data_IF_177828359933
#
_entry.id   IF_177828359933
#
_cell.length_a   1.000
_cell.length_b   1.000
_cell.length_c   1.000
_cell.angle_alpha   90.00
_cell.angle_beta   90.00
_cell.angle_gamma   90.00
#
_symmetry.space_group_name_H-M   'P 1'
#
loop_
_entity.id
_entity.type
_entity.pdbx_description
1 polymer ?
#
# COMPACT_ATOMS: atom_id res chain seq x y z
N UNK A 1 20.18 -5.28 -4.97
CA UNK A 1 20.48 -5.60 -3.51
C UNK A 1 21.70 -5.74 -3.01
N UNK A 2 22.03 -5.24 -2.10
CA UNK A 2 23.24 -5.75 -1.38
C UNK A 2 23.10 -6.86 -0.26
N UNK A 3 23.70 -7.59 0.03
CA UNK A 3 23.14 -8.81 1.40
C UNK A 3 22.10 -10.35 0.88
N UNK A 4 21.76 -10.18 0.05
CA UNK A 4 20.94 -10.80 -0.52
C UNK A 4 21.72 -12.08 -1.63
N UNK A 5 20.74 -13.09 -1.50
CA UNK A 5 21.69 -14.62 -2.36
C UNK A 5 20.63 -14.18 -3.88
N UNK A 6 19.67 -14.30 -3.71
CA UNK A 6 18.22 -13.93 -4.52
C UNK A 6 17.54 -12.64 -4.48
N UNK A 7 17.36 -12.37 -5.65
CA UNK A 7 16.40 -10.80 -5.37
C UNK A 7 16.05 -10.97 -7.24
N UNK A 8 14.36 -10.61 -7.07
CA UNK A 8 13.80 -10.14 -7.64
C UNK A 8 12.69 -8.75 -7.55
N UNK A 9 13.22 -7.60 -8.43
CA UNK A 9 12.85 -6.62 -8.29
C UNK A 9 11.89 -5.81 -9.44
N UNK A 10 10.71 -4.99 -9.34
CA UNK A 10 9.70 -4.80 -10.17
C UNK A 10 10.11 -3.60 -10.63
N UNK A 11 10.31 -3.18 -12.15
CA UNK A 11 11.28 -2.43 -13.18
C UNK A 11 10.08 -1.84 -13.94
N UNK A 12 10.51 -0.90 -14.84
CA UNK A 12 9.50 -0.64 -15.71
C UNK A 12 9.22 1.05 -15.93
N UNK A 13 8.69 1.32 -16.99
CA UNK A 13 8.32 2.44 -17.38
C UNK A 13 7.76 3.37 -16.19
N UNK A 14 7.27 3.41 -15.39
CA UNK A 14 6.69 3.77 -13.97
C UNK A 14 7.08 2.95 -12.79
N UNK A 15 7.98 3.88 -12.05
CA UNK A 15 8.88 3.83 -11.42
C UNK A 15 8.92 2.20 -10.46
N UNK A 16 7.60 1.95 -9.97
CA UNK A 16 6.93 0.86 -9.45
C UNK A 16 6.42 0.18 -10.02
N UNK A 17 6.84 -0.14 -11.37
CA UNK A 17 6.51 -1.56 -12.24
C UNK A 17 5.27 -1.65 -12.59
N UNK A 18 4.67 -2.41 -13.62
CA UNK A 18 3.20 -2.51 -14.07
C UNK A 18 2.93 -3.68 -13.54
N UNK A 19 1.33 -3.49 -13.56
CA UNK A 19 0.64 -4.51 -13.29
C UNK A 19 0.18 -6.03 -13.99
N UNK A 20 0.56 -5.56 -15.27
CA UNK A 20 0.31 -6.29 -16.64
C UNK A 20 1.58 -6.92 -17.17
N UNK A 21 1.90 -7.98 -17.44
CA UNK A 21 3.72 -8.28 -18.48
C UNK A 21 4.38 -7.65 -17.40
N UNK A 22 4.77 -7.84 -16.29
CA UNK A 22 5.19 -6.32 -15.29
C UNK A 22 7.08 -6.94 -15.78
N UNK A 23 7.83 -5.82 -15.80
CA UNK A 23 9.51 -5.85 -16.34
C UNK A 23 9.87 -6.27 -14.89
N UNK A 24 10.63 -6.83 -14.52
CA UNK A 24 11.79 -7.53 -13.55
C UNK A 24 13.13 -7.12 -13.49
N UNK A 25 14.03 -6.78 -12.70
CA UNK A 25 15.21 -6.81 -12.33
C UNK A 25 15.49 -8.13 -11.35
N UNK A 26 15.52 -9.50 -12.01
CA UNK A 26 16.11 -10.60 -11.32
C UNK A 26 17.98 -10.95 -11.35
N UNK A 27 18.17 -11.10 -10.16
CA UNK A 27 19.60 -11.15 -10.19
C UNK A 27 20.79 -10.57 -11.21
N UNK A 28 20.38 -9.08 -11.58
CA UNK A 28 21.20 -8.45 -12.69
C UNK A 28 20.59 -8.80 -14.05
N UNK A 29 19.53 -9.45 -13.96
CA UNK A 29 19.08 -9.17 -15.79
C UNK A 29 17.87 -9.04 -15.59
N UNK A 30 17.79 -8.01 -16.86
CA UNK A 30 16.61 -7.70 -17.29
C UNK A 30 15.52 -8.62 -17.66
N UNK A 31 14.29 -9.13 -17.19
CA UNK A 31 13.49 -9.91 -18.02
C UNK A 31 11.66 -9.42 -18.00
N UNK A 32 11.16 -9.78 -19.09
CA UNK A 32 9.68 -9.60 -18.72
C UNK A 32 8.96 -10.64 -18.47
N UNK A 33 8.24 -10.76 -18.07
CA UNK A 33 7.23 -11.80 -17.17
C UNK A 33 5.69 -11.27 -17.85
N UNK A 34 4.83 -12.66 -18.53
CA UNK A 34 3.88 -12.58 -19.16
C UNK A 34 2.51 -12.69 -17.76
N UNK A 35 1.90 -11.93 -17.76
CA UNK A 35 0.89 -12.58 -16.33
C UNK A 35 0.82 -11.15 -15.67
N UNK A 36 -0.10 -11.38 -14.54
CA UNK A 36 -0.41 -10.63 -13.65
C UNK A 36 0.84 -10.04 -12.30
N UNK A 37 1.21 -8.95 -12.21
CA UNK A 37 2.44 -8.76 -11.38
C UNK A 37 2.25 -9.61 -9.68
N UNK A 38 1.27 -9.56 -9.41
CA UNK A 38 0.84 -9.93 -7.59
C UNK A 38 1.17 -11.49 -7.81
N UNK A 39 0.42 -12.29 -9.08
CA UNK A 39 0.16 -13.53 -9.13
C UNK A 39 2.10 -14.51 -9.42
N UNK A 40 2.93 -13.33 -10.75
CA UNK A 40 4.28 -13.28 -10.41
C UNK A 40 5.16 -13.50 -9.55
N UNK A 41 5.27 -12.66 -8.66
CA UNK A 41 5.44 -12.45 -7.38
C UNK A 41 5.88 -13.41 -6.42
N UNK A 42 4.26 -14.19 -5.75
CA UNK A 42 4.04 -15.38 -5.18
C UNK A 42 4.75 -16.57 -5.92
N UNK A 43 4.96 -16.65 -7.58
CA UNK A 43 4.96 -17.74 -7.83
C UNK A 43 7.12 -17.71 -7.70
N UNK A 44 7.45 -16.95 -7.69
CA UNK A 44 8.94 -16.14 -7.62
C UNK A 44 9.22 -16.50 -6.01
N UNK A 45 8.39 -16.56 -5.50
CA UNK A 45 8.48 -16.71 -3.13
C UNK A 45 8.57 -18.14 -3.20
N UNK A 46 7.33 -18.95 -4.08
CA UNK A 46 7.36 -20.28 -3.99
C UNK A 46 8.63 -20.83 -4.66
N UNK A 47 9.02 -20.31 -5.58
CA UNK A 47 10.23 -20.95 -6.42
C UNK A 47 11.21 -20.90 -5.63
N UNK A 48 11.46 -19.77 -5.04
CA UNK A 48 12.91 -19.30 -3.94
C UNK A 48 12.67 -20.71 -2.79
N UNK A 49 11.49 -20.76 -2.46
CA UNK A 49 11.37 -21.56 -1.19
C UNK A 49 11.67 -23.14 -1.57
N UNK A 50 11.31 -24.07 -3.06
CA UNK A 50 11.47 -24.99 -3.53
C UNK A 50 13.12 -25.05 -3.80
N UNK A 51 13.24 -23.85 -4.18
CA UNK A 51 15.06 -24.18 -4.73
C UNK A 51 15.86 -23.96 -3.32
N UNK A 52 15.80 -23.34 -2.19
CA UNK A 52 16.89 -22.87 -0.84
C UNK A 52 17.12 -23.97 -0.87
N UNK A 53 18.34 -24.01 -0.14
CA UNK A 53 19.15 -25.18 1.20
C UNK A 53 18.23 -25.23 1.76
N UNK A 54 18.07 -26.51 1.99
CA UNK A 54 16.75 -26.37 3.09
C UNK A 54 17.84 -26.68 4.73
N UNK A 55 18.91 -27.00 4.85
CA UNK A 55 19.74 -27.01 6.02
C UNK A 55 20.14 -25.35 6.54
N UNK A 56 19.63 -24.30 5.50
CA UNK A 56 20.11 -23.05 6.14
C UNK A 56 18.13 -22.46 6.04
N UNK A 57 18.70 -21.35 7.40
CA UNK A 57 17.31 -20.60 7.66
C UNK A 57 17.30 -19.40 5.83
N UNK A 58 16.27 -19.02 6.29
CA UNK A 58 15.87 -18.22 4.92
C UNK A 58 15.55 -16.85 5.70
N UNK A 59 15.64 -15.96 4.87
CA UNK A 59 15.19 -14.37 4.95
C UNK A 59 14.46 -13.72 3.92
N UNK A 60 12.84 -13.76 4.07
CA UNK A 60 12.74 -13.17 2.87
C UNK A 60 11.44 -11.82 2.57
N UNK A 61 12.03 -11.17 1.82
CA UNK A 61 11.22 -10.01 1.95
C UNK A 61 10.17 -10.37 0.46
N UNK A 62 8.88 -10.22 0.88
CA UNK A 62 7.79 -10.72 0.04
C UNK A 62 6.84 -9.50 -0.15
N UNK A 63 7.78 -8.54 -1.09
CA UNK A 63 6.80 -7.25 -1.41
C UNK A 63 6.01 -7.34 -2.58
N UNK A 64 4.59 -6.98 -2.40
CA UNK A 64 3.27 -6.59 -3.63
C UNK A 64 3.65 -5.31 -3.95
N UNK A 65 3.28 -5.08 -5.50
CA UNK A 65 3.20 -3.85 -5.85
C UNK A 65 1.62 -3.24 -5.72
N UNK A 66 0.62 -4.12 -5.07
CA UNK A 66 -0.60 -3.91 -5.34
C UNK A 66 -0.93 -3.24 -3.94
N UNK A 67 -1.66 -2.76 -3.10
CA UNK A 67 -2.95 -1.63 -4.23
C UNK A 67 -2.23 -0.44 -4.57
N UNK A 68 -0.99 -0.82 -4.84
CA UNK A 68 -0.27 1.19 -5.61
C UNK A 68 -1.12 1.60 -6.26
N UNK A 69 -1.26 3.35 -6.73
CA UNK A 69 -1.72 3.71 -7.89
C UNK A 69 -1.58 3.03 -9.09
N UNK A 70 -2.45 2.83 -9.89
CA UNK A 70 -3.07 3.52 -10.24
C UNK A 70 -4.53 2.30 -10.18
N UNK A 71 -4.37 1.21 -9.50
CA UNK A 71 -5.16 -0.05 -8.99
C UNK A 71 -6.11 -1.06 -9.74
N UNK A 72 -4.79 -1.39 -10.95
CA UNK A 72 -5.40 -2.12 -11.72
C UNK A 72 -5.49 -3.55 -11.46
N UNK A 73 -7.18 -4.21 -11.35
CA UNK A 73 -7.40 -5.78 -10.90
C UNK A 73 -7.19 -6.63 -11.40
N UNK A 74 -6.70 -7.96 -10.93
CA UNK A 74 -6.47 -8.93 -11.56
C UNK A 74 -7.07 -9.64 -12.28
N UNK A 75 -7.12 -10.31 -13.76
CA UNK A 75 -7.89 -10.84 -14.78
C UNK A 75 -9.40 -11.25 -13.82
N UNK A 76 -9.50 -12.20 -13.25
CA UNK A 76 -10.56 -12.89 -12.50
C UNK A 76 -10.92 -12.06 -11.68
N UNK A 77 -10.55 -10.88 -11.17
CA UNK A 77 -10.81 -9.45 -9.88
C UNK A 77 -11.84 -8.82 -10.87
N UNK A 78 -11.71 -8.34 -12.63
CA UNK A 78 -12.39 -7.35 -13.12
C UNK A 78 -13.84 -7.40 -13.19
N UNK A 79 -14.47 -6.24 -12.31
CA UNK A 79 -15.55 -5.90 -12.31
C UNK A 79 -16.66 -6.39 -11.35
N UNK A 80 -15.45 -7.24 -10.05
CA UNK A 80 -16.22 -8.17 -9.18
C UNK A 80 -17.25 -7.12 -7.88
N UNK A 81 -17.09 -5.66 -7.97
CA UNK A 81 -17.31 -5.49 -7.00
C UNK A 81 -17.91 -4.03 -7.72
N UNK A 82 -18.75 -4.34 -9.42
CA UNK A 82 -19.58 -2.88 -10.20
C UNK A 82 -20.70 -3.20 -9.68
N UNK A 83 -21.50 -3.75 -8.79
CA UNK A 83 -22.77 -3.73 -7.95
C UNK A 83 -22.64 -3.18 -6.75
N UNK A 84 -21.64 -2.83 -6.15
CA UNK A 84 -21.27 -3.08 -4.72
C UNK A 84 -20.75 -1.86 -4.37
N UNK A 85 -21.73 -1.23 -3.74
CA UNK A 85 -21.83 -0.06 -2.76
C UNK A 85 -20.79 0.35 -1.98
N UNK A 86 -19.90 0.57 -1.24
CA UNK A 86 -19.19 0.87 -0.53
C UNK A 86 -19.53 2.20 0.49
N UNK A 87 -19.70 2.08 2.07
CA UNK A 87 -19.86 3.20 3.17
C UNK A 87 -18.56 4.33 2.90
N UNK A 88 -19.52 5.36 2.58
CA UNK A 88 -18.37 6.55 2.35
C UNK A 88 -17.91 6.92 3.99
N UNK A 89 -16.75 7.41 3.87
CA UNK A 89 -16.03 8.06 5.18
C UNK A 89 -17.18 8.88 5.58
N UNK A 90 -17.13 9.58 6.75
CA UNK A 90 -18.20 10.74 7.24
C UNK A 90 -17.66 11.97 7.20
N UNK A 91 -16.35 11.78 6.38
CA UNK A 91 -15.57 13.59 6.13
C UNK A 91 -14.85 13.23 4.85
N UNK A 92 -15.94 12.58 4.02
CA UNK A 92 -15.60 12.44 2.72
C UNK A 92 -15.74 14.01 2.02
N UNK A 93 -16.83 14.47 2.58
CA UNK A 93 -17.01 16.37 2.20
C UNK A 93 -15.97 17.36 2.89
N UNK A 94 -15.36 16.75 3.30
CA UNK A 94 -14.61 17.74 4.94
C UNK A 94 -14.63 19.03 3.79
N UNK A 95 -14.32 20.08 4.44
CA UNK A 95 -14.88 21.96 3.59
C UNK A 95 -13.10 22.07 4.81
N UNK A 96 -12.53 21.26 5.26
CA UNK A 96 -11.68 21.75 5.95
C UNK A 96 -11.67 23.35 7.10
N UNK A 97 -12.91 23.56 7.60
CA UNK A 97 -12.35 24.53 8.78
C UNK A 97 -12.10 24.05 10.06
N UNK A 98 -11.27 25.34 10.08
CA UNK A 98 -10.69 25.27 11.47
C UNK A 98 -9.40 24.56 11.11
N UNK A 99 -9.09 24.05 9.97
CA UNK A 99 -7.45 23.78 9.47
C UNK A 99 -6.65 24.51 8.81
N UNK A 100 -5.60 24.31 9.05
CA UNK A 100 -4.38 25.19 8.56
C UNK A 100 -4.18 25.13 6.99
N UNK A 101 -3.57 25.91 6.62
CA UNK A 101 -3.33 26.15 5.00
C UNK A 101 -2.59 24.50 4.41
N UNK A 102 -2.24 23.83 4.74
CA UNK A 102 -1.43 22.83 4.06
C UNK A 102 -2.66 21.54 3.96
N UNK A 103 -3.56 21.34 4.96
CA UNK A 103 -4.78 21.19 3.88
C UNK A 103 -5.63 21.18 3.10
N UNK A 104 -5.73 22.61 3.04
CA UNK A 104 -6.90 23.37 1.96
C UNK A 104 -5.53 23.46 0.90
N UNK A 105 -4.52 23.22 0.63
CA UNK A 105 -3.62 23.47 -0.12
C UNK A 105 -3.20 22.59 -1.06
N UNK A 106 -3.16 21.31 -0.41
CA UNK A 106 -2.76 19.58 -1.27
C UNK A 106 -3.22 19.81 -2.55
N UNK A 107 -2.74 18.54 -3.47
CA UNK A 107 -3.36 18.25 -4.37
C UNK A 107 -3.44 16.83 -4.37
N UNK A 108 -4.38 16.13 -3.63
CA UNK A 108 -4.81 14.93 -3.09
C UNK A 108 -6.01 14.14 -3.25
N UNK A 109 -7.17 15.61 -3.74
CA UNK A 109 -8.60 15.29 -4.00
C UNK A 109 -9.38 14.85 -4.56
N UNK A 110 -10.18 13.87 -4.28
CA UNK A 110 -10.67 12.63 -4.99
C UNK A 110 -11.58 13.84 -6.12
N UNK A 111 -12.16 14.86 -5.82
CA UNK A 111 -12.49 15.79 -6.58
C UNK A 111 -11.74 16.08 -8.11
N UNK A 112 -10.74 16.78 -7.97
CA UNK A 112 -9.57 17.42 -8.58
C UNK A 112 -8.75 16.87 -9.00
N UNK A 113 -8.20 15.62 -8.41
CA UNK A 113 -7.04 15.10 -8.51
C UNK A 113 -7.23 13.56 -9.00
N UNK A 114 -8.37 12.75 -9.12
CA UNK A 114 -8.25 11.56 -9.37
C UNK A 114 -8.91 11.67 -10.75
N UNK A 115 -7.88 11.50 -11.77
CA UNK A 115 -7.89 11.76 -13.41
C UNK A 115 -8.68 10.80 -14.16
N UNK A 116 -9.41 11.11 -15.24
CA UNK A 116 -10.44 10.46 -15.30
C UNK A 116 -10.01 9.62 -16.96
N UNK A 117 -8.78 9.05 -17.15
CA UNK A 117 -8.11 8.14 -17.63
C UNK A 117 -7.42 7.29 -16.69
N UNK A 118 -6.39 7.73 -15.83
CA UNK A 118 -5.10 6.84 -15.54
C UNK A 118 -6.12 6.29 -14.10
N UNK A 119 -6.76 6.84 -13.16
CA UNK A 119 -7.28 6.28 -12.01
C UNK A 119 -8.55 6.44 -12.10
N UNK A 120 -9.73 6.43 -13.13
CA UNK A 120 -11.40 6.19 -13.23
C UNK A 120 -10.89 5.56 -14.14
N UNK A 121 -10.55 5.32 -15.17
CA UNK A 121 -10.14 4.56 -16.65
C UNK A 121 -11.39 4.82 -17.97
N UNK A 122 -11.76 6.08 -18.13
CA UNK A 122 -13.10 6.17 -18.59
C UNK A 122 -12.30 7.10 -20.03
N UNK A 123 -11.79 6.15 -20.78
CA UNK A 123 -10.86 5.73 -21.82
C UNK A 123 -11.51 4.39 -22.38
N UNK A 124 -12.34 4.41 -23.80
CA UNK A 124 -12.48 3.28 -24.61
C UNK A 124 -11.02 2.73 -25.48
N UNK A 125 -11.25 1.92 -25.99
CA UNK A 125 -10.01 1.11 -26.64
C UNK A 125 -9.94 2.19 -27.81
N UNK A 126 -10.83 2.19 -28.53
CA UNK A 126 -10.60 3.53 -29.63
C UNK A 126 -10.14 4.68 -29.41
N UNK A 127 -10.06 5.58 -28.20
CA UNK A 127 -9.71 6.45 -28.13
C UNK A 127 -8.44 6.30 -27.43
N UNK A 128 -7.81 5.70 -26.66
CA UNK A 128 -6.63 4.83 -26.68
C UNK A 128 -6.29 4.36 -27.83
N UNK A 129 -5.99 4.18 -28.71
CA UNK A 129 -5.70 3.61 -30.05
C UNK A 129 -5.07 5.03 -31.03
N UNK A 130 -6.61 6.36 -30.67
CA UNK A 130 -6.35 7.20 -31.19
C UNK A 130 -4.64 8.46 -30.47
N UNK A 131 -4.61 7.75 -29.80
CA UNK A 131 -3.99 8.16 -28.62
C UNK A 131 -2.79 7.40 -28.07
N UNK A 132 -1.67 7.09 -28.16
CA UNK A 132 -1.19 6.20 -28.21
C UNK A 132 0.34 6.48 -26.78
N UNK A 133 0.57 7.69 -26.67
CA UNK A 133 0.66 8.76 -25.64
C UNK A 133 0.60 8.21 -24.69
N UNK A 134 -1.00 8.73 -24.72
CA UNK A 134 -1.79 8.34 -23.37
C UNK A 134 -1.29 7.16 -22.22
N UNK A 135 -1.05 7.93 -21.01
CA UNK A 135 -0.46 7.12 -19.99
C UNK A 135 -1.07 5.62 -20.00
N UNK A 136 -2.30 5.72 -20.11
CA UNK A 136 -3.45 4.52 -19.76
C UNK A 136 -2.97 3.14 -20.78
N UNK A 137 -3.02 3.70 -22.30
CA UNK A 137 -2.61 3.08 -23.40
C UNK A 137 -1.40 1.86 -22.70
N UNK A 138 -0.43 2.71 -22.33
CA UNK A 138 1.15 2.35 -21.91
C UNK A 138 0.54 0.83 -21.03
N UNK A 139 -0.38 1.01 -20.39
CA UNK A 139 -0.31 0.05 -19.22
C UNK A 139 -1.33 -1.26 -20.57
N UNK A 140 -2.52 -0.79 -20.47
CA UNK A 140 -3.10 -1.36 -21.46
C UNK A 140 -2.83 -2.36 -22.23
N UNK A 141 -1.96 -1.46 -23.26
CA UNK A 141 -1.10 -2.67 -24.39
C UNK A 141 -0.27 -3.58 -24.15
N UNK A 142 -0.11 -4.09 -22.64
CA UNK A 142 0.52 -4.61 -22.00
C UNK A 142 -0.39 -6.38 -21.52
N UNK A 143 -1.50 -5.88 -21.22
CA UNK A 143 -2.21 -7.11 -21.35
C UNK A 143 -3.17 -7.82 -22.56
N UNK A 144 -3.11 -9.16 -22.19
CA UNK A 144 -2.91 -10.41 -23.20
C UNK A 144 -5.01 -9.37 -23.87
N UNK A 145 -4.69 -9.74 -25.14
CA UNK A 145 -6.38 -9.41 -25.73
C UNK A 145 -7.40 -9.79 -24.54
N UNK A 146 -7.70 -11.16 -24.87
CA UNK A 146 -8.87 -11.84 -24.02
C UNK A 146 -8.97 -10.67 -22.54
N UNK A 147 -7.85 -10.23 -22.25
CA UNK A 147 -8.08 -9.53 -21.07
C UNK A 147 -8.41 -8.09 -21.14
N UNK A 148 -7.54 -7.24 -21.86
CA UNK A 148 -8.49 -6.33 -22.73
C UNK A 148 -9.61 -6.34 -23.56
N UNK A 149 -10.16 -7.51 -23.79
CA UNK A 149 -11.79 -7.99 -24.28
C UNK A 149 -12.38 -7.70 -22.92
N UNK A 150 -12.20 -8.09 -21.68
CA UNK A 150 -13.14 -7.76 -20.53
C UNK A 150 -12.69 -6.65 -19.93
N UNK A 151 -11.58 -6.11 -20.28
CA UNK A 151 -11.69 -4.98 -19.35
C UNK A 151 -12.45 -3.83 -20.35
N UNK A 152 -12.86 -3.86 -21.27
CA UNK A 152 -13.56 -2.87 -22.03
C UNK A 152 -15.06 -3.12 -21.29
N UNK A 153 -15.26 -4.63 -21.75
CA UNK A 153 -17.01 -4.81 -21.64
C UNK A 153 -17.39 -4.65 -19.91
N UNK A 154 -16.38 -4.91 -18.99
CA UNK A 154 -16.59 -4.12 -17.69
C UNK A 154 -16.52 -2.61 -17.28
N UNK A 155 -15.48 -1.93 -17.95
CA UNK A 155 -15.46 -0.36 -17.67
C UNK A 155 -16.51 0.33 -18.49
N UNK A 156 -16.88 0.11 -19.85
CA UNK A 156 -18.14 0.41 -20.54
C UNK A 156 -19.18 0.91 -19.96
N UNK A 157 -19.89 0.33 -18.72
CA UNK A 157 -20.49 0.71 -17.91
C UNK A 157 -20.45 2.29 -17.21
N UNK A 158 -19.35 2.36 -16.96
CA UNK A 158 -18.82 3.09 -15.85
C UNK A 158 -18.67 4.53 -16.84
N UNK A 159 -17.76 4.41 -18.23
CA UNK A 159 -17.44 5.22 -18.94
C UNK A 159 -19.11 6.04 -19.66
N UNK A 160 -20.28 5.64 -19.74
CA UNK A 160 -21.45 5.82 -20.34
C UNK A 160 -21.78 6.45 -19.41
N UNK A 161 -22.02 6.55 -17.90
CA UNK A 161 -22.17 6.51 -16.92
C UNK A 161 -21.79 8.45 -16.84
N UNK A 162 -20.60 8.27 -16.60
CA UNK A 162 -19.87 9.07 -16.33
C UNK A 162 -20.44 10.53 -17.80
N UNK A 163 -20.22 9.84 -18.79
CA UNK A 163 -20.50 11.03 -20.35
C UNK A 163 -21.96 11.29 -20.28
N UNK A 164 -23.25 10.71 -19.24
CA UNK A 164 -24.06 11.84 -19.55
C UNK A 164 -23.98 12.73 -18.98
N UNK A 165 -22.93 13.61 -18.27
CA UNK A 165 -22.70 14.95 -18.01
C UNK A 165 -23.87 15.19 -16.40
N UNK A 166 -24.69 14.00 -16.21
CA UNK A 166 -25.67 14.15 -15.21
C UNK A 166 -24.50 14.70 -13.70
N UNK A 167 -23.69 14.14 -13.18
CA UNK A 167 -22.76 13.73 -12.08
C UNK A 167 -22.13 15.49 -11.85
N UNK A 168 -22.13 16.02 -10.84
CA UNK A 168 -22.14 17.53 -10.34
C UNK A 168 -21.71 17.38 -9.17
N UNK A 169 -20.69 18.36 -8.30
CA UNK A 169 -20.60 18.70 -6.93
C UNK A 169 -20.56 16.99 -6.32
N UNK A 170 -20.95 16.96 -4.84
CA UNK A 170 -21.21 16.14 -4.08
C UNK A 170 -21.66 14.56 -5.00
N UNK A 171 -22.54 14.59 -5.74
CA UNK A 171 -22.57 13.34 -6.52
C UNK A 171 -21.67 12.57 -7.22
N UNK A 172 -20.82 13.82 -8.07
CA UNK A 172 -19.36 13.38 -8.87
C UNK A 172 -18.37 12.80 -7.97
N UNK A 173 -17.97 13.68 -6.78
CA UNK A 173 -17.38 13.36 -5.89
C UNK A 173 -17.97 11.52 -5.35
N UNK A 174 -18.91 11.23 -4.41
CA UNK A 174 -19.17 9.58 -4.23
C UNK A 174 -19.19 9.02 -5.42
N UNK A 175 -19.02 9.63 -6.32
CA UNK A 175 -19.14 8.47 -7.76
C UNK A 175 -17.97 8.08 -8.24
N UNK A 176 -17.00 9.17 -8.16
CA UNK A 176 -15.45 8.86 -7.76
C UNK A 176 -14.88 7.71 -7.08
N UNK A 177 -15.30 8.42 -5.71
CA UNK A 177 -15.23 7.50 -4.93
C UNK A 177 -15.37 6.12 -5.01
N UNK A 178 -16.60 6.02 -5.15
CA UNK A 178 -17.19 4.36 -5.78
C UNK A 178 -16.19 3.80 -6.65
N UNK A 179 -15.74 4.27 -7.45
CA UNK A 179 -15.30 3.78 -8.81
C UNK A 179 -13.74 3.66 -8.27
N UNK A 180 -13.34 4.35 -7.40
CA UNK A 180 -11.56 4.27 -6.81
C UNK A 180 -11.57 2.76 -5.98
N UNK A 181 -12.74 3.22 -4.70
CA UNK A 181 -13.03 1.91 -3.91
C UNK A 181 -13.19 0.30 -4.45
N UNK A 182 -13.93 0.54 -5.99
CA UNK A 182 -14.36 -0.87 -6.51
C UNK A 182 -12.84 -1.21 -7.02
N UNK A 183 -12.16 -0.64 -7.57
CA UNK A 183 -10.82 -0.93 -7.90
C UNK A 183 -10.12 -1.10 -7.33
N UNK A 184 -9.80 -0.37 -6.04
CA UNK A 184 -8.82 -0.37 -5.16
C UNK A 184 -8.96 -2.17 -4.92
N UNK A 185 -10.23 -2.28 -4.23
CA UNK A 185 -10.17 -3.48 -3.16
C UNK A 185 -10.20 -4.70 -4.28
N UNK A 186 -10.98 -5.07 -5.49
CA UNK A 186 -10.48 -5.94 -6.25
C UNK A 186 -8.66 -5.65 -6.57
N UNK A 187 -8.09 -4.60 -6.45
CA UNK A 187 -6.99 -5.29 -6.40
C UNK A 187 -6.16 -5.65 -5.43
N UNK A 188 -6.66 -5.43 -4.12
CA UNK A 188 -6.18 -5.54 -2.76
C UNK A 188 -6.33 -7.27 -2.78
N UNK A 189 -7.85 -7.54 -3.64
CA UNK A 189 -8.06 -9.14 -3.47
C UNK A 189 -6.85 -10.03 -3.98
N UNK A 190 -6.51 -9.78 -4.73
CA UNK A 190 -5.27 -10.75 -5.39
C UNK A 190 -4.20 -11.01 -4.50
N UNK A 191 -4.35 -9.98 -3.64
CA UNK A 191 -2.96 -9.91 -2.62
C UNK A 191 -3.53 -10.79 -1.38
N UNK A 192 -4.63 -11.09 -1.25
CA UNK A 192 -5.02 -11.79 0.07
C UNK A 192 -5.12 -13.09 -0.81
N UNK A 193 -5.46 -13.49 -1.96
CA UNK A 193 -5.30 -14.86 -2.68
C UNK A 193 -3.88 -15.52 -2.32
N UNK A 194 -2.81 -14.65 -2.56
CA UNK A 194 -1.56 -14.91 -3.09
C UNK A 194 -0.92 -14.54 -1.78
N UNK A 195 -1.08 -14.28 -0.61
CA UNK A 195 -0.89 -14.77 0.66
C UNK A 195 -1.24 -16.22 1.28
N UNK A 196 -2.94 -16.59 1.11
CA UNK A 196 -3.30 -17.64 0.95
C UNK A 196 -2.54 -18.50 0.62
N UNK A 197 -2.28 -18.14 -0.65
CA UNK A 197 -1.19 -19.59 -1.84
C UNK A 197 0.48 -19.54 -1.06
N UNK A 198 0.80 -18.79 -0.25
CA UNK A 198 2.26 -18.46 -0.19
C UNK A 198 2.21 -19.32 1.20
N UNK A 199 1.16 -18.96 2.05
CA UNK A 199 0.87 -19.49 3.64
C UNK A 199 0.84 -21.14 3.36
N UNK A 200 0.09 -21.33 2.37
CA UNK A 200 -0.35 -22.92 2.30
C UNK A 200 0.70 -23.72 1.67
N UNK A 201 1.53 -22.85 0.90
CA UNK A 201 3.12 -23.56 0.41
C UNK A 201 3.34 -23.99 1.68
N UNK A 202 3.86 -22.58 2.47
CA UNK A 202 4.89 -22.62 4.19
C UNK A 202 3.90 -24.46 4.76
N UNK A 203 2.85 -24.74 5.06
CA UNK A 203 1.86 -25.20 5.59
C UNK A 203 2.36 -26.92 4.74
N UNK A 204 2.12 -26.69 3.72
CA UNK A 204 2.25 -28.28 2.97
C UNK A 204 3.81 -28.67 3.07
N UNK A 205 4.96 -27.58 3.24
CA UNK A 205 6.53 -28.32 3.64
C UNK A 205 6.69 -28.03 4.62
N UNK A 206 6.08 -27.85 5.86
CA UNK A 206 6.06 -28.27 7.69
C UNK A 206 6.70 -26.67 7.65
N UNK A 207 6.98 -25.99 7.31
CA UNK A 207 7.71 -25.14 7.64
C UNK A 207 6.69 -23.99 8.27
N UNK A 208 5.70 -23.69 8.52
CA UNK A 208 4.59 -22.30 9.18
C UNK A 208 4.69 -22.17 10.00
N UNK A 209 5.34 -23.24 10.91
CA UNK A 209 5.01 -22.83 12.45
C UNK A 209 6.88 -22.75 12.71
N UNK A 210 7.31 -22.92 11.71
CA UNK A 210 8.86 -22.59 11.98
C UNK A 210 9.15 -21.38 11.62
N UNK A 211 8.46 -20.58 10.75
CA UNK A 211 8.41 -19.22 9.89
C UNK A 211 8.27 -18.18 10.71
N UNK A 212 8.49 -16.85 11.20
CA UNK A 212 8.40 -15.71 11.86
C UNK A 212 7.33 -15.42 10.31
N UNK A 213 6.14 -14.56 10.04
CA UNK A 213 5.48 -13.82 9.44
C UNK A 213 5.30 -12.92 9.95
N UNK A 214 5.28 -11.82 8.76
CA UNK A 214 5.16 -10.38 9.05
C UNK A 214 4.43 -10.09 7.84
N UNK A 215 2.87 -9.43 8.21
CA UNK A 215 2.32 -8.81 7.22
C UNK A 215 1.85 -7.66 7.86
N UNK A 216 2.61 -6.48 7.01
CA UNK A 216 2.57 -5.19 6.98
C UNK A 216 2.72 -3.91 5.20
N UNK A 217 2.53 -2.36 5.80
CA UNK A 217 2.70 -1.91 4.79
C UNK A 217 3.84 -0.81 5.48
N UNK A 218 4.61 -0.43 4.55
CA UNK A 218 5.45 0.50 4.01
C UNK A 218 4.52 1.76 4.53
N UNK A 219 3.74 2.21 4.28
CA UNK A 219 3.04 3.24 5.10
C UNK A 219 1.21 2.84 4.84
N UNK A 220 0.53 4.07 5.43
CA UNK A 220 -1.23 3.95 5.44
C UNK A 220 -1.12 4.53 4.02
N UNK A 221 -2.91 4.60 3.89
CA UNK A 221 -2.86 5.19 3.12
C UNK A 221 -4.72 6.03 3.05
N UNK A 222 -4.92 7.13 2.29
CA UNK A 222 -6.65 7.78 2.45
C UNK A 222 -7.17 6.76 1.45
N UNK A 223 -8.49 6.74 2.17
CA UNK A 223 -9.46 5.97 1.53
C UNK A 223 -10.57 6.57 1.16
N UNK A 224 -10.54 8.25 1.20
CA UNK A 224 -11.73 8.64 0.99
C UNK A 224 -12.11 9.92 2.22
N UNK A 225 -11.24 9.34 3.44
CA UNK A 225 -11.26 10.18 4.51
C UNK A 225 -10.81 11.79 3.80
N UNK A 226 -10.93 12.83 4.61
CA UNK A 226 -11.01 13.95 3.95
C UNK A 226 -10.93 14.54 2.80
N UNK A 227 -11.79 13.46 1.96
CA UNK A 227 -12.08 13.38 0.40
C UNK A 227 -10.78 13.55 0.05
N UNK A 228 -9.98 12.64 0.52
CA UNK A 228 -8.48 12.17 -0.42
C UNK A 228 -7.76 10.88 -0.76
N UNK A 229 -7.64 10.90 -1.14
CA UNK A 229 -6.27 9.58 -1.80
C UNK A 229 -4.99 9.58 -1.33
N UNK A 230 -4.29 8.99 -1.70
CA UNK A 230 -3.25 8.80 -1.32
C UNK A 230 -2.53 8.98 0.00
N UNK A 231 -1.22 9.34 0.29
CA UNK A 231 -0.55 9.42 1.46
C UNK A 231 0.28 10.36 1.58
N UNK A 232 1.30 10.66 2.49
CA UNK A 232 2.51 11.99 3.04
C UNK A 232 2.09 12.65 4.19
N UNK A 233 0.44 12.60 4.47
CA UNK A 233 0.31 13.60 5.38
C UNK A 233 0.63 12.78 7.05
N UNK A 234 1.08 13.19 8.12
CA UNK A 234 1.26 12.50 9.54
C UNK A 234 0.03 12.75 10.16
N UNK A 235 -1.24 12.14 9.48
CA UNK A 235 -2.40 11.48 9.83
C UNK A 235 -2.56 10.35 10.08
N UNK A 236 -3.37 9.62 11.22
CA UNK A 236 -3.85 8.47 11.35
C UNK A 236 -3.76 7.30 10.19
N UNK A 237 -4.53 7.75 8.72
CA UNK A 237 -4.64 7.31 7.73
C UNK A 237 -3.33 6.63 6.94
N UNK A 238 -2.34 7.50 7.33
CA UNK A 238 -1.25 7.36 6.22
C UNK A 238 -0.03 6.60 7.45
N UNK A 239 -0.34 6.54 8.35
CA UNK A 239 0.59 6.37 9.27
C UNK A 239 0.21 5.23 9.86
N UNK A 240 -1.06 4.56 10.51
CA UNK A 240 -1.92 3.70 11.15
C UNK A 240 -1.71 2.54 9.87
N UNK A 241 -0.79 1.57 9.68
CA UNK A 241 -0.66 0.83 9.06
C UNK A 241 -0.53 -0.38 9.72
N UNK A 242 -1.60 -1.62 9.03
CA UNK A 242 -1.92 -2.97 9.80
C UNK A 242 -0.55 -3.52 10.19
N UNK A 243 0.00 -4.17 11.51
CA UNK A 243 1.58 -4.99 11.90
C UNK A 243 0.64 -5.98 12.29
N UNK A 244 0.77 -7.17 11.52
CA UNK A 244 0.32 -9.09 12.39
C UNK A 244 1.72 -9.50 11.99
N UNK A 245 2.34 -10.15 13.65
CA UNK A 245 3.18 -11.15 13.51
C UNK A 245 2.80 -11.94 14.10
N UNK A 246 3.24 -13.37 13.34
CA UNK A 246 2.67 -14.79 13.84
C UNK A 246 4.29 -15.46 13.74
N UNK A 247 4.01 -16.25 14.97
CA UNK A 247 5.35 -16.93 15.52
C UNK A 247 4.97 -17.79 16.40
N UNK A 248 4.03 -19.17 16.31
CA UNK A 248 3.32 -20.13 17.59
C UNK A 248 4.56 -20.59 18.26
N UNK A 249 5.96 -21.00 18.04
CA UNK A 249 6.77 -21.52 19.23
C UNK A 249 7.44 -19.83 20.18
N UNK A 250 6.76 -19.10 19.81
CA UNK A 250 7.39 -17.99 21.00
C UNK A 250 5.96 -16.44 20.94
N UNK A 251 5.24 -16.49 20.52
CA UNK A 251 3.59 -15.59 20.46
C UNK A 251 2.78 -16.07 20.21
N UNK A 252 1.97 -15.82 21.38
CA UNK A 252 0.79 -16.54 21.80
C UNK A 252 0.19 -15.64 21.04
N UNK A 253 -1.02 -16.34 20.02
CA UNK A 253 -2.03 -16.16 19.46
C UNK A 253 -3.18 -15.59 19.91
N UNK A 254 -3.78 -14.50 19.00
CA UNK A 254 -4.53 -13.09 19.77
C UNK A 254 -4.49 -12.00 20.69
N UNK A 255 -2.73 -12.52 20.73
CA UNK A 255 -2.43 -11.50 21.62
C UNK A 255 -2.16 -9.83 21.28
N UNK A 256 -2.83 -8.59 21.70
CA UNK A 256 -2.59 -7.43 20.82
C UNK A 256 -1.98 -6.40 21.44
N UNK A 257 -1.16 -5.62 21.28
CA UNK A 257 -0.46 -4.55 21.60
C UNK A 257 -0.76 -3.09 21.27
N UNK A 258 -0.71 -1.87 21.96
CA UNK A 258 -0.67 -0.61 22.11
C UNK A 258 0.14 -0.11 22.03
N UNK A 259 1.40 -0.87 22.27
CA UNK A 259 3.06 -0.25 22.02
C UNK A 259 3.34 0.44 20.63
N UNK A 260 4.49 1.56 20.57
CA UNK A 260 4.43 2.65 19.35
C UNK A 260 5.20 1.90 18.45
N UNK A 261 5.00 1.07 17.66
CA UNK A 261 5.67 0.32 16.53
C UNK A 261 5.80 1.19 15.29
N UNK A 262 7.30 1.25 14.70
CA UNK A 262 7.89 1.74 13.88
C UNK A 262 8.42 0.80 12.62
N UNK A 263 8.90 1.30 11.21
CA UNK A 263 9.36 0.73 10.23
C UNK A 263 10.84 0.17 10.72
N UNK A 264 11.35 1.11 11.51
CA UNK A 264 12.75 1.21 11.70
C UNK A 264 12.83 -0.14 12.73
N UNK A 265 11.99 -0.29 13.47
CA UNK A 265 12.07 -1.65 14.66
C UNK A 265 11.94 -3.34 14.12
N UNK A 266 11.82 -3.31 12.26
CA UNK A 266 11.75 -4.61 11.71
C UNK A 266 13.07 -5.13 11.79
N UNK A 267 14.12 -4.19 11.69
CA UNK A 267 15.20 -4.95 11.57
C UNK A 267 15.73 -5.86 12.85
N UNK A 268 15.83 -4.38 14.12
CA UNK A 268 16.13 -5.13 15.38
C UNK A 268 15.91 -6.49 15.36
N UNK A 269 14.29 -6.39 15.22
CA UNK A 269 13.69 -7.72 15.76
C UNK A 269 14.03 -9.04 14.91
N UNK A 270 14.09 -8.89 13.86
CA UNK A 270 14.43 -9.89 13.40
C UNK A 270 15.80 -10.24 13.66
N UNK A 271 16.76 -9.57 13.33
CA UNK A 271 17.95 -10.24 14.30
C UNK A 271 17.98 -10.33 15.43
N UNK A 272 17.26 -10.07 16.68
CA UNK A 272 16.75 -10.70 18.17
C UNK A 272 16.34 -12.05 18.03
N UNK A 273 15.05 -12.19 16.88
CA UNK A 273 14.68 -13.54 16.84
C UNK A 273 15.67 -14.16 16.50
N UNK A 274 16.74 -13.76 15.54
CA UNK A 274 17.94 -15.08 14.43
C UNK A 274 19.08 -15.27 15.71
N UNK A 275 18.71 -14.73 17.09
CA UNK A 275 19.85 -14.52 17.93
C UNK A 275 21.17 -13.68 17.53
N UNK A 276 20.79 -12.31 16.69
CA UNK A 276 22.29 -11.88 15.87
C UNK A 276 22.57 -10.85 17.35
N UNK A 277 23.55 -10.24 17.53
CA UNK A 277 23.80 -8.92 17.93
C UNK A 277 23.08 -7.73 17.38
N UNK A 278 22.52 -6.54 17.76
CA UNK A 278 22.21 -5.67 16.92
C UNK A 278 22.91 -4.39 17.40
N UNK A 279 23.64 -4.03 15.69
CA UNK A 279 24.44 -3.11 15.38
C UNK A 279 23.94 -2.24 16.53
N UNK A 280 24.77 -1.20 16.88
CA UNK A 280 24.19 0.04 18.24
C UNK A 280 24.28 1.51 16.86
N UNK A 281 24.46 1.18 15.70
CA UNK A 281 23.69 2.15 14.89
C UNK A 281 22.45 2.09 14.42
N UNK A 282 21.85 0.69 14.36
CA UNK A 282 20.35 0.56 14.32
C UNK A 282 19.45 1.77 15.57
N UNK A 283 18.73 2.65 14.77
CA UNK A 283 18.08 3.44 15.77
C UNK A 283 16.50 2.58 16.19
N UNK A 284 16.05 1.63 15.41
CA UNK A 284 15.11 0.78 15.83
C UNK A 284 15.57 0.00 17.12
N UNK A 285 14.25 -0.25 17.82
CA UNK A 285 13.73 -1.42 19.21
C UNK A 285 13.52 -2.46 18.59
N UNK A 286 13.83 -3.51 18.98
CA UNK A 286 13.55 -4.76 18.77
C UNK A 286 11.58 -5.14 19.66
N UNK A 287 10.87 -5.46 18.56
CA UNK A 287 9.43 -5.76 18.79
C UNK A 287 9.38 -7.00 19.42
N UNK A 288 10.61 -7.87 19.96
CA UNK A 288 10.16 -9.44 20.56
C UNK A 288 10.21 -9.27 21.86
N UNK A 289 10.61 -8.37 22.87
CA UNK A 289 10.11 -8.33 24.00
C UNK A 289 8.24 -8.06 24.85
N UNK A 290 7.75 -7.18 23.32
CA UNK A 290 6.58 -7.06 23.24
C UNK A 290 5.61 -8.34 22.98
N UNK A 291 6.24 -8.57 21.75
CA UNK A 291 5.80 -9.70 21.49
C UNK A 291 5.65 -11.17 21.90
N UNK A 292 6.57 -11.44 22.74
CA UNK A 292 6.54 -12.68 23.63
C UNK A 292 6.01 -12.28 25.00
N UNK A 293 5.82 -11.66 25.32
CA UNK A 293 4.59 -10.97 26.40
C UNK A 293 3.83 -10.88 26.39
N UNK A 294 2.92 -11.67 25.70
CA UNK A 294 1.84 -11.20 24.86
C UNK A 294 1.16 -9.64 24.69
N UNK A 295 1.95 -8.83 24.18
CA UNK A 295 1.89 -7.68 23.66
C UNK A 295 1.86 -6.49 25.05
N UNK A 296 2.42 -6.90 25.94
CA UNK A 296 2.31 -6.25 27.30
C UNK A 296 3.85 -5.42 26.69
N UNK A 297 3.51 -3.70 26.86
CA UNK A 297 4.79 -2.74 26.39
C UNK A 297 5.46 -2.86 27.64
N UNK A 298 6.87 -2.75 27.52
CA UNK A 298 7.80 -2.37 28.47
C UNK A 298 7.76 -1.42 29.08
N UNK A 299 7.94 -1.61 30.51
CA UNK A 299 8.20 0.04 31.29
C UNK A 299 9.06 0.99 30.72
N UNK A 300 9.87 0.69 29.47
CA UNK A 300 10.75 1.71 29.17
C UNK A 300 10.92 1.85 27.50
N UNK A 301 9.44 1.35 27.14
CA UNK A 301 9.06 1.89 25.94
C UNK A 301 9.17 2.89 25.77
N UNK A 302 9.44 3.38 23.87
CA UNK A 302 9.25 4.89 23.61
C UNK A 302 8.07 4.71 23.83
N UNK A 303 7.51 6.34 24.04
CA UNK A 303 6.18 7.13 24.13
C UNK A 303 5.82 7.71 23.46
N UNK A 304 6.81 7.98 22.03
CA UNK A 304 6.35 8.89 20.83
C UNK A 304 7.29 8.20 19.59
N UNK A 305 6.91 8.57 18.62
CA UNK A 305 7.00 8.15 17.49
C UNK A 305 7.76 9.85 16.35
N UNK A 306 8.82 9.90 16.06
CA UNK A 306 8.93 11.23 15.24
C UNK A 306 8.88 10.57 13.80
N UNK A 307 8.18 11.85 12.80
CA UNK A 307 7.78 11.75 11.34
C UNK A 307 8.75 12.92 10.88
N UNK A 308 9.03 12.78 9.55
CA UNK A 308 9.64 13.72 8.67
C UNK A 308 9.12 13.72 7.20
N UNK A 309 8.39 14.52 6.79
CA UNK A 309 8.29 14.70 5.54
C UNK A 309 9.46 16.17 4.65
N UNK A 310 10.08 15.59 3.53
CA UNK A 310 11.11 16.81 3.12
C UNK A 310 10.46 16.98 1.73
N UNK A 311 9.65 16.64 0.89
CA UNK A 311 9.23 16.17 -0.40
C UNK A 311 8.47 17.48 -0.34
N UNK A 312 8.51 18.53 -1.52
CA UNK A 312 7.50 20.08 -1.95
C UNK A 312 7.99 20.44 -2.87
N UNK A 313 7.36 20.46 -4.07
CA UNK A 313 5.66 20.07 -4.32
C UNK A 313 5.59 18.69 -4.63
N UNK A 314 6.60 18.44 -5.32
CA UNK A 314 6.53 16.76 -5.27
C UNK A 314 5.30 16.28 -5.77
N UNK A 315 4.57 15.20 -5.35
CA UNK A 315 3.80 14.80 -6.10
C UNK A 315 2.52 15.41 -5.11
N UNK A 316 1.69 15.54 -5.69
CA UNK A 316 -0.11 16.53 -4.75
C UNK A 316 0.59 17.85 -3.61
N UNK A 317 1.69 18.09 -3.93
CA UNK A 317 1.98 19.41 -3.08
C UNK A 317 1.74 19.43 -1.58
N UNK A 318 1.79 18.41 -1.09
CA UNK A 318 1.97 18.44 -0.01
C UNK A 318 3.61 19.10 0.85
N UNK A 319 3.33 19.94 1.92
CA UNK A 319 4.17 20.80 2.54
C UNK A 319 4.74 20.20 3.13
N UNK A 320 6.17 20.61 3.12
CA UNK A 320 7.05 19.69 4.05
C UNK A 320 6.94 20.17 5.52
N UNK A 321 6.95 18.90 6.07
CA UNK A 321 6.71 18.93 7.85
C UNK A 321 7.24 17.90 8.65
N UNK A 322 7.52 18.14 10.11
CA UNK A 322 7.76 16.87 10.75
C UNK A 322 6.52 17.00 12.01
N UNK A 323 6.95 15.93 13.02
CA UNK A 323 6.26 15.70 14.11
C UNK A 323 6.52 15.11 15.14
N UNK A 324 5.71 14.61 15.80
CA UNK A 324 5.73 13.79 17.13
C UNK A 324 4.18 13.19 16.86
N UNK A 325 3.76 12.00 17.50
CA UNK A 325 2.83 11.02 17.54
C UNK A 325 3.27 10.48 19.12
N UNK A 326 2.12 10.45 19.62
CA UNK A 326 2.22 9.93 21.10
C UNK A 326 0.77 9.22 21.10
N UNK A 327 0.80 8.57 21.96
CA UNK A 327 -0.42 7.76 22.00
C UNK A 327 -1.93 8.43 21.97
N UNK A 328 -1.70 9.57 22.55
CA UNK A 328 -3.14 10.38 22.73
C UNK A 328 -3.35 12.05 21.52
N UNK A 329 -1.53 11.80 21.49
CA UNK A 329 -2.00 13.41 20.63
C UNK A 329 -0.69 13.75 19.48
N UNK A 330 -1.05 13.86 18.16
CA UNK A 330 0.10 14.39 17.13
C UNK A 330 0.26 15.77 17.13
N UNK A 331 1.63 16.27 17.35
CA UNK A 331 1.63 17.75 16.79
C UNK A 331 2.80 17.77 15.72
N UNK A 332 2.05 18.50 14.72
CA UNK A 332 3.20 18.80 13.52
C UNK A 332 3.25 20.02 13.30
N UNK A 333 4.28 20.19 12.78
CA UNK A 333 4.88 21.70 12.38
C UNK A 333 5.36 21.47 10.60
N UNK A 334 4.65 22.01 9.91
CA UNK A 334 4.52 22.35 8.57
C UNK A 334 5.66 23.76 8.56
N UNK A 335 6.81 23.89 7.74
CA UNK A 335 8.26 24.55 7.69
C UNK A 335 8.22 24.61 6.23
N UNK A 336 9.26 25.77 6.10
CA UNK A 336 9.53 26.40 5.24
C UNK A 336 8.29 26.97 4.06
N UNK A 337 7.89 26.16 3.73
CA UNK A 337 6.73 26.31 2.75
C UNK A 337 5.70 27.38 3.48
N UNK A 338 5.24 26.94 4.87
CA UNK A 338 4.54 27.38 5.49
C UNK A 338 4.82 27.48 7.11
N UNK A 339 4.64 28.58 7.16
CA UNK A 339 5.10 27.89 9.40
C UNK A 339 3.48 28.19 9.88
N UNK A 340 2.98 26.57 9.83
CA UNK A 340 1.95 26.91 10.73
C UNK A 340 1.87 25.34 11.86
N UNK A 341 1.56 25.00 12.83
CA UNK A 341 1.37 24.29 13.74
C UNK A 341 -0.06 23.47 13.95
N UNK A 342 -0.11 22.22 13.56
CA UNK A 342 -1.43 21.07 13.68
C UNK A 342 -1.50 20.55 14.90
N UNK A 343 -2.22 20.74 16.22
CA UNK A 343 -2.15 19.50 17.16
C UNK A 343 -3.72 18.52 16.55
N UNK A 344 -3.40 17.16 16.88
CA UNK A 344 -4.60 16.46 16.82
C UNK A 344 -4.60 15.65 17.60
N UNK A 345 -6.12 15.56 18.58
CA UNK A 345 -6.20 14.68 19.33
C UNK A 345 -6.59 13.28 19.04
N UNK A 346 -6.47 12.44 18.99
CA UNK A 346 -6.34 10.65 18.73
C UNK A 346 -6.99 10.00 19.46
N UNK A 347 -8.00 10.53 20.64
CA UNK A 347 -8.86 9.91 21.66
C UNK A 347 -9.86 10.27 21.47
N UNK A 348 -10.30 11.71 20.88
CA UNK A 348 -11.43 12.22 20.29
C UNK A 348 -11.76 11.82 18.85
N UNK A 349 -11.20 11.04 17.97
CA UNK A 349 -11.35 10.68 16.88
C UNK A 349 -12.92 9.92 16.12
#
# INVERSE_FOLDING_TARGET
PQGFDHWSILSGQHEQGDYYDPDFWENGKHIVEKGYATDIITDKAIEFLEGRDKNKPFCMMYHQKAPHRNWMPAPRHLGIFNNTTFPEPANLFDDYEGRGRAAREQDMSIEHTLTNDWDLKLLTREEMLKDTTNRLYSVYKRMPIEVQDKWDSVYAGRIAEYRKGDLKGKSLISWKYQQYMRDYLATVLAVDENIGRLLNYLEKIGELDNTIIVYTSDQGFFLGEHGWFDKRFMYEECQRMPLIIRYPKAIKAGSTSNAISMNVDFAPTFLDFAGIEIPSDIQGASLKPVLVNEGKTPADWRKAAYYHYYEYPAEHSVKRHYGIRTQDFKLIHFYNDIDEWEMLSLIHI
#
